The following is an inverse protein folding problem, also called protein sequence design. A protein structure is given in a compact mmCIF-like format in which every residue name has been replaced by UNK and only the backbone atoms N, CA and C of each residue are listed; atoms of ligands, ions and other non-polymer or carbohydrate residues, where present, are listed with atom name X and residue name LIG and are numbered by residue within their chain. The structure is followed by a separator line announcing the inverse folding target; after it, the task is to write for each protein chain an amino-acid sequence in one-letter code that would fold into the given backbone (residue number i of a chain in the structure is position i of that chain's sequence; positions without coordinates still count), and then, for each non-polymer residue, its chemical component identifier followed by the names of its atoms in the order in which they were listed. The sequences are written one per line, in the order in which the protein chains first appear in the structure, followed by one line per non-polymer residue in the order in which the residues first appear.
data_IF_962274370910
#
_entry.id   IF_962274370910
#
_cell.length_a   1.000
_cell.length_b   1.000
_cell.length_c   1.000
_cell.angle_alpha   90.00
_cell.angle_beta   90.00
_cell.angle_gamma   90.00
#
_symmetry.space_group_name_H-M   'P 1'
#
loop_
_entity.id
_entity.type
_entity.pdbx_description
1 polymer ?
#
# COMPACT_ATOMS: atom_id res chain seq x y z
N UNK A 1 -65.79 -29.43 -4.66
CA UNK A 1 -64.87 -28.83 -3.29
C UNK A 1 -63.72 -29.19 -3.42
N UNK A 2 -62.53 -28.46 -3.98
CA UNK A 2 -61.36 -28.41 -3.91
C UNK A 2 -60.55 -27.53 -4.33
N UNK A 3 -59.82 -27.01 -3.09
CA UNK A 3 -59.55 -25.44 -3.07
C UNK A 3 -57.54 -25.63 -3.55
N UNK A 4 -57.31 -25.51 -4.76
CA UNK A 4 -55.98 -25.54 -5.20
C UNK A 4 -55.70 -24.54 -4.02
N UNK A 5 -54.88 -24.72 -3.34
CA UNK A 5 -53.94 -24.20 -2.42
C UNK A 5 -52.77 -23.62 -2.87
N UNK A 6 -52.75 -21.47 -3.76
CA UNK A 6 -51.72 -21.21 -4.31
C UNK A 6 -50.78 -20.75 -2.69
N UNK A 7 -50.08 -21.42 -2.39
CA UNK A 7 -48.92 -20.88 -1.77
C UNK A 7 -47.87 -20.02 -2.44
N UNK A 8 -46.98 -19.04 -2.44
CA UNK A 8 -46.64 -18.08 -3.20
C UNK A 8 -45.16 -18.64 -3.43
N UNK A 9 -44.73 -18.69 -4.79
CA UNK A 9 -43.55 -19.15 -5.25
C UNK A 9 -42.16 -18.49 -4.29
N UNK A 10 -41.57 -19.09 -3.79
CA UNK A 10 -40.23 -19.41 -3.50
C UNK A 10 -39.63 -17.68 -3.62
N UNK A 11 -39.49 -16.80 -3.17
CA UNK A 11 -38.80 -15.30 -3.35
C UNK A 11 -37.19 -16.15 -3.40
N UNK A 12 -36.41 -16.41 -4.29
CA UNK A 12 -34.90 -16.09 -4.21
C UNK A 12 -34.60 -15.84 -2.85
N UNK A 13 -34.09 -16.42 -2.16
CA UNK A 13 -33.29 -15.49 -0.55
C UNK A 13 -32.40 -15.25 -1.23
N UNK A 14 -32.55 -13.83 -1.01
CA UNK A 14 -30.85 -12.71 -1.55
C UNK A 14 -29.75 -13.61 -1.06
N UNK A 15 -28.96 -13.30 -2.09
CA UNK A 15 -27.26 -14.67 -2.14
C UNK A 15 -26.97 -13.87 -0.88
N UNK A 16 -26.87 -14.42 0.11
CA UNK A 16 -25.54 -13.90 1.31
C UNK A 16 -24.51 -13.04 0.68
N UNK A 17 -24.37 -11.88 1.43
CA UNK A 17 -23.81 -10.47 0.99
C UNK A 17 -22.53 -11.50 1.11
N UNK A 18 -21.70 -11.88 0.31
CA UNK A 18 -20.36 -12.18 0.10
C UNK A 18 -19.33 -10.90 0.83
N UNK A 19 -18.84 -11.83 2.02
CA UNK A 19 -18.29 -10.39 2.84
C UNK A 19 -16.81 -10.70 2.44
N UNK A 20 -16.93 -9.58 1.45
CA UNK A 20 -15.88 -9.05 0.42
C UNK A 20 -14.76 -8.36 1.74
N UNK A 21 -13.98 -9.14 2.30
CA UNK A 21 -13.14 -8.49 3.54
C UNK A 21 -12.10 -7.75 2.73
N UNK A 22 -12.50 -6.60 2.85
CA UNK A 22 -11.62 -4.91 2.79
C UNK A 22 -10.64 -5.15 3.23
N UNK A 23 -9.14 -5.97 2.70
CA UNK A 23 -8.40 -4.95 3.78
C UNK A 23 -7.59 -3.65 3.28
N UNK A 24 -7.74 -2.80 5.09
CA UNK A 24 -7.08 -1.35 4.45
C UNK A 24 -5.55 -1.87 4.57
N UNK A 25 -4.76 -0.94 3.46
CA UNK A 25 -3.43 -0.62 4.09
C UNK A 25 -3.14 0.41 4.69
N UNK A 26 -2.34 0.18 5.68
CA UNK A 26 -1.96 1.25 6.32
C UNK A 26 -1.20 2.55 5.90
N UNK A 27 -1.83 3.77 6.19
CA UNK A 27 -0.81 4.61 5.58
C UNK A 27 -0.18 5.89 6.65
N UNK A 28 1.21 5.42 6.54
CA UNK A 28 2.10 6.09 7.62
C UNK A 28 2.85 7.61 6.97
N UNK A 29 2.85 9.03 8.12
CA UNK A 29 3.40 9.98 7.60
C UNK A 29 5.07 9.84 8.14
N UNK A 30 6.10 9.72 7.60
CA UNK A 30 7.40 9.35 8.35
C UNK A 30 8.47 10.42 8.00
N UNK A 31 8.80 10.68 8.89
CA UNK A 31 10.50 12.00 8.63
C UNK A 31 11.56 10.72 7.79
N UNK A 32 11.98 11.42 7.31
CA UNK A 32 13.28 11.03 5.82
C UNK A 32 14.56 11.49 5.68
N UNK A 33 15.36 11.28 5.99
CA UNK A 33 16.55 11.82 6.04
C UNK A 33 17.42 11.93 4.76
N UNK A 34 18.14 12.63 3.75
CA UNK A 34 17.92 12.89 2.17
C UNK A 34 20.01 12.72 2.80
N UNK A 35 20.42 11.98 1.61
CA UNK A 35 21.76 12.46 1.36
C UNK A 35 22.99 13.32 2.09
N UNK A 36 21.92 15.22 1.91
CA UNK A 36 22.90 16.31 2.34
C UNK A 36 22.72 16.08 4.19
N UNK A 37 21.40 15.28 5.06
CA UNK A 37 21.75 15.24 6.00
C UNK A 37 20.13 16.07 6.24
N UNK A 38 19.52 16.48 5.55
CA UNK A 38 18.33 17.25 5.87
C UNK A 38 16.85 16.60 5.74
N UNK A 39 15.78 16.87 6.68
CA UNK A 39 14.84 15.85 7.04
C UNK A 39 13.57 16.58 6.21
N UNK A 40 12.86 15.34 5.62
CA UNK A 40 11.76 15.66 4.71
C UNK A 40 11.03 14.99 5.49
N UNK A 41 9.19 15.05 5.35
CA UNK A 41 8.26 14.66 5.37
C UNK A 41 7.61 14.37 4.07
N UNK A 42 6.97 12.50 4.42
CA UNK A 42 6.49 11.96 3.58
C UNK A 42 5.92 10.78 3.93
N UNK A 43 4.75 10.95 2.85
CA UNK A 43 3.75 10.15 2.98
C UNK A 43 3.65 8.61 2.24
N UNK A 44 3.45 7.08 3.17
CA UNK A 44 4.00 5.83 2.50
C UNK A 44 2.80 5.06 2.72
N UNK A 45 2.77 3.72 1.90
CA UNK A 45 1.88 2.87 1.90
C UNK A 45 2.49 1.28 3.00
N UNK A 46 2.54 1.24 3.91
CA UNK A 46 2.77 0.56 4.67
C UNK A 46 2.08 -1.45 3.93
N UNK A 47 2.55 -1.59 3.42
CA UNK A 47 1.95 -3.11 2.79
C UNK A 47 2.91 -3.83 3.00
N UNK A 48 2.00 -5.13 4.08
CA UNK A 48 2.78 -6.45 4.00
C UNK A 48 3.09 -7.25 3.01
N UNK A 49 2.10 -6.75 2.10
CA UNK A 49 1.68 -8.15 0.51
C UNK A 49 2.94 -7.38 -0.27
N UNK A 50 3.53 -6.76 -0.06
CA UNK A 50 4.40 -6.23 -0.81
C UNK A 50 5.92 -6.98 -0.88
N UNK A 51 6.81 -7.64 -1.78
CA UNK A 51 8.07 -7.88 -1.69
C UNK A 51 8.86 -7.11 -1.73
N UNK A 52 9.33 -5.91 -2.42
CA UNK A 52 10.14 -4.91 -1.96
C UNK A 52 9.36 -3.93 -1.84
N UNK A 53 10.15 -2.51 -0.99
CA UNK A 53 9.88 -1.31 -0.96
C UNK A 53 9.99 -0.38 -1.93
N UNK A 54 8.75 0.16 -2.61
CA UNK A 54 9.15 1.07 -3.56
C UNK A 54 8.98 2.46 -3.37
N UNK A 55 9.87 3.18 -3.75
CA UNK A 55 9.86 4.80 -3.92
C UNK A 55 9.96 5.24 -5.52
N UNK A 56 9.06 6.16 -5.54
CA UNK A 56 8.87 7.34 -7.14
C UNK A 56 10.15 7.49 -7.41
N UNK A 57 10.74 7.72 -8.48
CA UNK A 57 11.64 9.04 -9.39
C UNK A 57 11.60 9.66 -8.80
N UNK A 58 9.88 10.55 -8.40
CA UNK A 58 10.22 12.08 -8.85
C UNK A 58 10.19 12.16 -6.90
N UNK A 59 10.17 11.18 -6.04
CA UNK A 59 10.32 11.40 -4.95
C UNK A 59 11.94 11.28 -5.31
N UNK A 60 12.95 10.08 -5.59
CA UNK A 60 14.38 10.56 -5.42
C UNK A 60 15.13 11.37 -5.42
N UNK A 61 14.61 12.11 -6.95
CA UNK A 61 14.80 13.28 -7.27
C UNK A 61 14.73 14.55 -6.10
N UNK A 62 13.27 14.67 -5.88
CA UNK A 62 12.71 15.65 -4.67
C UNK A 62 13.69 15.53 -3.48
N UNK A 63 14.28 14.37 -2.97
CA UNK A 63 15.55 14.06 -1.72
C UNK A 63 16.41 14.29 -2.18
N UNK A 64 16.79 14.56 -3.38
CA UNK A 64 18.12 14.15 -3.96
C UNK A 64 19.30 12.67 -3.24
N UNK A 65 18.45 11.64 -3.72
CA UNK A 65 18.76 10.63 -2.99
C UNK A 65 19.60 10.09 -4.50
N UNK A 66 20.54 9.40 -3.97
CA UNK A 66 21.51 8.57 -5.39
C UNK A 66 20.93 7.60 -4.92
N UNK A 67 21.31 7.10 -6.62
CA UNK A 67 20.35 6.12 -7.16
C UNK A 67 22.10 4.90 -7.64
N UNK A 68 21.55 4.01 -7.77
CA UNK A 68 22.59 2.75 -7.46
C UNK A 68 21.69 1.70 -8.88
N UNK A 69 22.83 1.08 -9.17
CA UNK A 69 22.40 0.11 -10.46
C UNK A 69 21.76 -1.39 -9.91
N UNK A 70 20.37 -1.58 -10.06
CA UNK A 70 19.38 -2.44 -9.58
C UNK A 70 19.67 -3.80 -9.92
N UNK A 71 19.79 -4.89 -9.03
CA UNK A 71 20.33 -6.22 -9.51
C UNK A 71 19.04 -6.78 -10.35
N UNK A 72 17.61 -6.67 -10.13
CA UNK A 72 16.37 -6.83 -10.96
C UNK A 72 16.28 -5.33 -11.73
N UNK A 73 16.05 -5.71 -13.25
CA UNK A 73 15.70 -4.38 -14.07
C UNK A 73 14.37 -4.22 -14.43
N UNK A 74 13.34 -4.97 -13.64
CA UNK A 74 11.69 -5.40 -13.76
C UNK A 74 11.25 -5.41 -12.88
N UNK A 75 10.12 -4.69 -12.68
CA UNK A 75 9.35 -4.82 -11.16
C UNK A 75 7.87 -5.20 -11.96
N UNK A 76 7.21 -6.38 -11.18
CA UNK A 76 5.71 -7.03 -11.88
C UNK A 76 4.54 -6.92 -10.76
N UNK A 77 3.89 -5.90 -11.15
CA UNK A 77 2.23 -6.09 -10.51
C UNK A 77 1.17 -6.52 -10.87
N UNK A 78 -0.04 -6.19 -10.25
CA UNK A 78 -1.14 -6.65 -11.11
C UNK A 78 -1.47 -7.57 -12.30
N UNK A 79 -1.72 -8.64 -12.71
CA UNK A 79 -1.65 -8.90 -14.52
C UNK A 79 -0.03 -8.97 -15.11
N UNK A 80 0.85 -9.17 -13.78
CA UNK A 80 1.79 -9.73 -14.22
C UNK A 80 2.73 -9.08 -15.47
N UNK A 81 2.10 -7.40 -15.52
CA UNK A 81 2.94 -7.01 -16.34
C UNK A 81 4.57 -6.39 -16.17
N UNK A 82 5.72 -6.69 -16.59
CA UNK A 82 7.06 -6.03 -16.26
C UNK A 82 6.96 -4.43 -17.04
N UNK A 83 7.37 -3.46 -15.46
CA UNK A 83 7.71 -2.01 -15.90
C UNK A 83 9.13 -1.98 -15.40
N UNK A 84 10.05 -1.53 -16.15
CA UNK A 84 11.33 -1.28 -16.10
C UNK A 84 11.82 -0.09 -14.40
N UNK A 85 12.59 -0.38 -13.20
CA UNK A 85 12.81 0.51 -12.84
C UNK A 85 14.34 1.34 -13.05
N UNK A 86 14.36 2.53 -12.34
CA UNK A 86 15.41 3.36 -13.05
C UNK A 86 16.55 2.88 -11.55
N UNK A 87 16.51 2.59 -10.79
CA UNK A 87 18.02 1.90 -9.43
C UNK A 87 17.20 1.18 -8.19
N UNK A 88 17.82 1.41 -7.41
CA UNK A 88 17.81 1.28 -5.94
C UNK A 88 18.38 2.70 -5.29
N UNK A 89 18.09 3.01 -4.14
CA UNK A 89 18.56 3.51 -3.13
C UNK A 89 18.18 3.34 -1.56
N UNK A 90 18.91 3.70 -0.98
CA UNK A 90 18.92 3.62 0.57
C UNK A 90 18.37 4.75 1.29
N UNK A 91 16.95 4.59 2.17
CA UNK A 91 16.38 5.26 2.86
C UNK A 91 16.25 4.99 4.10
N UNK A 92 16.86 6.35 5.17
CA UNK A 92 16.16 6.50 6.23
C UNK A 92 15.49 7.02 7.05
N UNK A 93 14.59 6.25 7.66
CA UNK A 93 13.53 5.95 7.89
C UNK A 93 13.29 6.43 8.95
N UNK A 94 12.73 7.31 9.91
CA UNK A 94 12.43 7.64 11.18
C UNK A 94 10.87 8.43 12.02
N UNK A 95 10.51 8.00 13.24
CA UNK A 95 9.41 8.31 13.62
C UNK A 95 9.40 10.24 13.06
N UNK A 96 8.17 10.19 13.50
CA UNK A 96 8.33 11.88 13.32
C UNK A 96 7.48 11.95 14.81
N UNK A 97 7.01 11.51 15.47
CA UNK A 97 6.97 11.44 17.14
C UNK A 97 7.97 11.31 18.24
N UNK A 98 8.45 12.40 18.65
CA UNK A 98 9.15 12.41 20.06
C UNK A 98 9.14 11.44 21.16
N UNK A 99 9.80 10.85 21.14
CA UNK A 99 9.62 9.11 22.05
C UNK A 99 9.66 9.74 23.94
N UNK A 100 10.50 10.86 23.94
CA UNK A 100 9.89 11.45 25.16
C UNK A 100 8.42 12.38 25.51
N UNK A 101 7.58 12.41 24.50
CA UNK A 101 6.19 12.38 24.63
C UNK A 101 5.49 11.01 24.73
N UNK A 102 5.15 11.05 25.93
CA UNK A 102 4.09 9.95 26.63
C UNK A 102 2.43 10.70 26.48
N UNK A 103 1.71 9.52 25.11
CA UNK A 103 0.92 9.38 24.86
C UNK A 103 0.03 8.92 25.77
N UNK A 104 -0.97 9.80 26.62
CA UNK A 104 -2.06 9.44 27.99
C UNK A 104 -3.00 8.59 27.71
#
# INVERSE_FOLDING_TARGET
LDRSDTRPRDRPRPRNSENTSCVLLGTIQCSVRNDDGRLFTLRALLDSGSQRDLITTECCKRLNLKLYEPQTKYISGVGDIPNPIEGVTCLDIQSRFDESVRLN
#
